data_IF_519614679871
#
_entry.id   IF_519614679871
#
_cell.length_a   1.000
_cell.length_b   1.000
_cell.length_c   1.000
_cell.angle_alpha   90.00
_cell.angle_beta   90.00
_cell.angle_gamma   90.00
#
_symmetry.space_group_name_H-M   'P 1'
#
loop_
_entity.id
_entity.type
_entity.pdbx_description
1 polymer ?
#
# COMPACT_ATOMS: atom_id res chain seq x y z
N UNK A 1 -5.49 -17.12 -18.36
CA UNK A 1 -5.49 -16.00 -17.25
C UNK A 1 -5.66 -14.75 -17.49
N UNK A 2 -6.81 -14.35 -17.09
CA UNK A 2 -6.83 -12.78 -17.53
C UNK A 2 -5.88 -11.73 -17.12
N UNK A 3 -4.97 -11.01 -17.90
CA UNK A 3 -4.30 -9.81 -17.03
C UNK A 3 -4.66 -8.81 -15.99
N UNK A 4 -6.24 -8.94 -16.75
CA UNK A 4 -7.03 -7.60 -15.85
C UNK A 4 -7.27 -8.06 -14.66
N UNK A 5 -7.77 -9.74 -14.18
CA UNK A 5 -7.93 -10.45 -13.06
C UNK A 5 -6.55 -9.68 -11.92
N UNK A 6 -5.78 -10.17 -12.77
CA UNK A 6 -4.32 -10.39 -11.90
C UNK A 6 -3.91 -9.07 -11.85
N UNK A 7 -4.53 -7.75 -12.58
CA UNK A 7 -3.86 -6.35 -11.82
C UNK A 7 -4.83 -6.08 -10.76
N UNK A 8 -5.91 -6.33 -10.90
CA UNK A 8 -6.89 -5.96 -10.06
C UNK A 8 -6.54 -6.87 -8.69
N UNK A 9 -6.31 -7.91 -8.37
CA UNK A 9 -5.60 -8.47 -7.63
C UNK A 9 -4.70 -7.78 -6.55
N UNK A 10 -3.72 -7.49 -7.55
CA UNK A 10 -2.05 -6.82 -7.10
C UNK A 10 -2.74 -5.62 -6.51
N UNK A 11 -4.07 -4.29 -6.91
CA UNK A 11 -4.24 -3.14 -6.35
C UNK A 11 -4.85 -3.16 -5.38
N UNK A 12 -5.38 -4.58 -5.23
CA UNK A 12 -6.52 -4.62 -3.92
C UNK A 12 -5.33 -5.54 -2.81
N UNK A 13 -4.32 -5.94 -3.33
CA UNK A 13 -3.15 -6.35 -1.98
C UNK A 13 -2.30 -5.10 -1.59
N UNK A 14 -2.12 -3.94 -2.52
CA UNK A 14 -1.56 -2.70 -2.37
C UNK A 14 -2.75 -2.28 -1.57
N UNK A 15 -3.91 -1.80 -1.29
CA UNK A 15 -4.78 -0.74 -0.50
C UNK A 15 -4.54 -1.53 0.37
N UNK A 16 -4.69 -2.93 0.81
CA UNK A 16 -4.53 -3.65 1.72
C UNK A 16 -3.60 -3.34 2.83
N UNK A 17 -2.68 -3.20 2.23
CA UNK A 17 -1.21 -3.22 2.86
C UNK A 17 -0.84 -1.74 3.19
N UNK A 18 -1.07 -0.39 2.09
CA UNK A 18 -1.46 0.83 2.55
C UNK A 18 -2.30 1.06 3.99
N UNK A 19 -3.68 0.48 4.17
CA UNK A 19 -4.86 0.76 5.43
C UNK A 19 -4.39 0.10 6.44
N UNK A 20 -3.28 -1.21 6.68
CA UNK A 20 -2.78 -1.84 7.32
C UNK A 20 -1.49 -0.83 8.27
N UNK A 21 -0.85 -0.23 6.83
CA UNK A 21 0.16 0.95 7.62
C UNK A 21 -0.46 1.92 8.13
N UNK A 22 -1.09 2.19 7.78
CA UNK A 22 -2.39 3.70 8.59
C UNK A 22 -2.59 3.26 9.61
N UNK A 23 -3.28 1.93 10.01
CA UNK A 23 -3.49 1.64 11.20
C UNK A 23 -2.25 1.66 12.24
N UNK A 24 -1.68 0.98 11.65
CA UNK A 24 -0.10 0.69 13.06
C UNK A 24 0.47 2.20 13.24
N UNK A 25 0.13 3.42 12.33
CA UNK A 25 0.63 4.46 12.38
C UNK A 25 -0.16 5.30 13.14
N UNK A 26 -1.26 4.75 13.35
CA UNK A 26 -2.57 5.91 13.83
C UNK A 26 -2.87 5.41 14.96
N UNK A 27 -2.73 4.00 15.29
CA UNK A 27 -2.66 3.28 16.81
C UNK A 27 -0.78 3.66 17.57
N UNK A 28 0.35 3.56 16.75
CA UNK A 28 1.75 3.44 17.44
C UNK A 28 2.60 4.44 16.61
N UNK A 29 2.67 5.65 16.88
CA UNK A 29 3.12 6.91 16.25
C UNK A 29 4.52 6.53 16.99
N UNK A 30 5.36 6.16 15.56
CA UNK A 30 6.34 6.06 16.10
C UNK A 30 7.49 6.49 14.46
N UNK A 31 8.62 6.66 14.66
CA UNK A 31 9.51 6.90 13.17
C UNK A 31 9.74 5.51 12.26
N UNK A 32 9.25 4.10 12.83
CA UNK A 32 9.26 3.31 12.23
C UNK A 32 8.15 3.05 11.51
N UNK A 33 7.12 3.49 11.95
CA UNK A 33 5.82 3.15 11.38
C UNK A 33 5.41 4.18 10.15
N UNK A 34 5.71 5.63 10.50
CA UNK A 34 5.77 6.46 9.48
C UNK A 34 6.52 6.40 8.44
N UNK A 35 7.94 5.26 8.61
CA UNK A 35 8.42 5.58 7.43
C UNK A 35 7.93 3.61 6.74
N UNK A 36 7.11 3.17 7.20
CA UNK A 36 6.20 1.73 6.95
C UNK A 36 5.17 2.67 5.84
N UNK A 37 4.52 3.60 6.80
CA UNK A 37 3.11 3.98 5.94
C UNK A 37 3.95 4.70 4.60
N UNK A 38 4.75 5.83 4.95
CA UNK A 38 5.70 6.22 3.89
C UNK A 38 5.24 5.38 2.80
N UNK A 39 6.05 3.94 2.76
CA UNK A 39 6.69 3.33 1.73
C UNK A 39 5.04 2.68 0.78
N UNK A 40 4.85 2.00 1.90
CA UNK A 40 3.37 1.46 1.12
C UNK A 40 2.51 2.42 0.57
N UNK A 41 2.39 3.76 0.78
CA UNK A 41 1.38 4.99 -0.13
C UNK A 41 2.59 4.99 -1.38
N UNK A 42 3.71 4.89 -1.43
CA UNK A 42 4.78 5.08 -2.82
C UNK A 42 4.09 3.46 -3.30
N UNK A 43 4.62 2.29 -2.52
CA UNK A 43 3.81 1.21 -3.52
C UNK A 43 2.97 1.44 -4.26
N UNK A 44 1.84 1.79 -3.75
CA UNK A 44 0.70 2.02 -4.18
C UNK A 44 0.41 3.08 -5.08
N UNK A 45 0.51 4.23 -4.62
CA UNK A 45 1.06 5.39 -5.88
C UNK A 45 1.90 4.83 -7.51
N UNK A 46 2.88 4.11 -7.29
CA UNK A 46 4.06 4.03 -8.17
C UNK A 46 2.71 2.97 -8.96
N UNK A 47 2.23 2.14 -8.27
CA UNK A 47 1.36 1.36 -9.34
C UNK A 47 0.26 1.59 -9.90
N UNK A 48 -0.78 2.24 -9.42
CA UNK A 48 -2.02 3.20 -10.33
C UNK A 48 -0.86 4.51 -11.41
N UNK A 49 0.05 5.05 -10.70
CA UNK A 49 0.38 6.04 -12.00
C UNK A 49 1.21 5.10 -12.81
N UNK A 50 1.92 4.06 -12.96
CA UNK A 50 2.77 3.24 -13.66
C UNK A 50 4.08 3.94 -13.94
N UNK A 51 4.51 4.07 -12.70
CA UNK A 51 5.77 4.14 -12.89
C UNK A 51 7.52 3.47 -13.67
#
# INVERSE_FOLDING_TARGET
MNYQILADIELNRKINLFQKAVEAYTLHRSLKNAAALAKAKADLACFVWGG
#
